data_IF_512418478143
#
_entry.id   IF_512418478143
#
_cell.length_a   1.000
_cell.length_b   1.000
_cell.length_c   1.000
_cell.angle_alpha   90.00
_cell.angle_beta   90.00
_cell.angle_gamma   90.00
#
_symmetry.space_group_name_H-M   'P 1'
#
loop_
_entity.id
_entity.type
_entity.pdbx_description
1 polymer ?
#
# COMPACT_ATOMS: atom_id res chain seq x y z
N UNK A 1 4.71 -1.19 -28.28
CA UNK A 1 5.95 -1.19 -26.56
C UNK A 1 5.37 -2.97 -26.96
N UNK A 2 6.22 -4.05 -26.51
CA UNK A 2 6.04 -5.62 -26.33
C UNK A 2 5.62 -6.00 -24.86
N UNK A 3 4.81 -6.71 -24.58
CA UNK A 3 4.43 -6.97 -22.78
C UNK A 3 3.79 -8.69 -22.86
N UNK A 4 2.99 -8.61 -22.47
CA UNK A 4 2.89 -10.04 -21.74
C UNK A 4 1.49 -9.94 -21.43
N UNK A 5 0.37 -10.77 -22.56
CA UNK A 5 -0.64 -10.96 -22.56
C UNK A 5 -1.18 -11.86 -21.35
N UNK A 6 -2.07 -11.22 -20.40
CA UNK A 6 -2.80 -11.86 -19.32
C UNK A 6 -4.05 -12.68 -19.77
N UNK A 7 -4.54 -12.01 -20.72
CA UNK A 7 -6.07 -11.60 -21.07
C UNK A 7 -6.39 -11.83 -22.70
N UNK A 8 -7.33 -11.37 -23.33
CA UNK A 8 -7.65 -11.88 -24.51
C UNK A 8 -8.90 -10.52 -24.72
N UNK A 9 -9.16 -9.45 -25.72
CA UNK A 9 -9.68 -8.51 -26.33
C UNK A 9 -9.71 -7.91 -26.47
N UNK A 10 -10.60 -6.26 -26.97
CA UNK A 10 -9.89 -5.26 -27.36
C UNK A 10 -10.87 -4.22 -26.02
N UNK A 11 -10.54 -3.10 -25.27
CA UNK A 11 -10.83 -2.27 -25.12
C UNK A 11 -10.65 -1.20 -25.23
N UNK A 12 -12.11 -0.17 -25.40
CA UNK A 12 -11.48 1.81 -25.16
C UNK A 12 -11.87 2.18 -24.27
N UNK A 13 -11.48 3.48 -23.57
CA UNK A 13 -11.60 3.81 -22.75
C UNK A 13 -10.60 5.11 -22.26
N UNK A 14 -10.68 6.14 -21.44
CA UNK A 14 -10.09 6.83 -20.54
C UNK A 14 -9.07 5.99 -20.06
N UNK A 15 -7.91 6.65 -20.23
CA UNK A 15 -6.74 6.06 -19.28
C UNK A 15 -6.64 6.62 -18.09
N UNK A 16 -6.81 5.86 -16.76
CA UNK A 16 -6.84 6.12 -15.50
C UNK A 16 -5.08 6.59 -15.15
N UNK A 17 -4.41 7.17 -14.72
CA UNK A 17 -3.31 6.80 -14.57
C UNK A 17 -3.20 6.81 -13.04
N UNK A 18 -2.82 5.25 -12.11
CA UNK A 18 -2.91 4.89 -10.71
C UNK A 18 -1.30 5.67 -10.35
N UNK A 19 -1.15 6.40 -9.99
CA UNK A 19 0.34 6.87 -9.27
C UNK A 19 0.21 5.75 -8.38
N UNK A 20 1.80 4.90 -8.27
CA UNK A 20 2.45 4.02 -7.29
C UNK A 20 3.99 4.95 -6.98
N UNK A 21 4.19 6.41 -7.48
CA UNK A 21 5.60 6.11 -7.11
C UNK A 21 6.12 6.74 -5.30
N UNK A 22 6.82 6.12 -4.55
CA UNK A 22 7.41 6.62 -4.33
C UNK A 22 7.65 7.90 -3.60
N UNK A 23 6.90 8.55 -1.90
CA UNK A 23 7.38 9.72 -1.59
C UNK A 23 9.29 9.80 -1.58
N UNK A 24 9.42 11.37 -2.30
CA UNK A 24 10.50 11.89 -1.61
C UNK A 24 10.32 12.50 -0.37
N UNK A 25 11.15 11.94 0.66
CA UNK A 25 11.22 12.07 1.85
C UNK A 25 12.08 12.49 2.77
N UNK A 26 12.15 14.27 2.47
CA UNK A 26 12.86 15.09 2.95
C UNK A 26 13.57 14.84 4.59
N UNK A 27 14.52 14.64 4.89
CA UNK A 27 14.79 14.60 6.55
C UNK A 27 15.06 16.33 6.92
N UNK A 28 13.88 16.84 7.81
CA UNK A 28 13.92 17.92 8.35
C UNK A 28 14.51 17.96 10.11
N UNK A 29 14.87 18.89 10.34
CA UNK A 29 15.75 18.81 12.13
C UNK A 29 14.49 19.72 12.49
N UNK A 30 13.93 19.27 14.05
CA UNK A 30 12.14 19.95 14.19
C UNK A 30 12.96 20.18 15.60
N UNK A 31 12.36 21.70 16.18
CA UNK A 31 12.55 22.06 17.43
C UNK A 31 11.71 21.20 18.38
N UNK A 32 12.39 21.21 19.96
CA UNK A 32 12.00 20.45 21.37
C UNK A 32 9.94 20.80 21.07
N UNK A 33 9.75 22.23 21.22
CA UNK A 33 8.22 22.00 21.06
C UNK A 33 7.64 21.37 19.95
N UNK A 34 8.06 21.20 18.83
CA UNK A 34 7.22 20.17 17.61
C UNK A 34 7.63 19.11 17.52
N UNK A 35 8.31 18.33 19.16
CA UNK A 35 8.30 16.99 19.03
C UNK A 35 7.09 16.61 19.39
N UNK A 36 6.34 16.45 20.54
CA UNK A 36 5.19 15.84 20.48
C UNK A 36 3.94 16.27 19.54
N UNK A 37 4.23 16.86 18.69
CA UNK A 37 3.25 17.48 17.56
C UNK A 37 3.50 16.14 16.74
N UNK A 38 4.74 15.85 16.57
CA UNK A 38 5.42 15.18 15.16
C UNK A 38 4.31 13.64 15.97
N UNK A 39 5.15 13.35 17.00
CA UNK A 39 4.49 12.21 17.76
C UNK A 39 3.14 11.53 17.78
N UNK A 40 2.17 12.87 18.32
CA UNK A 40 0.51 13.09 17.55
C UNK A 40 -0.04 12.87 16.59
N UNK A 41 1.17 13.23 14.89
CA UNK A 41 0.57 13.23 13.47
C UNK A 41 1.36 11.74 13.35
N UNK A 42 1.74 10.58 14.00
CA UNK A 42 2.33 9.82 13.51
C UNK A 42 1.17 8.76 13.89
N UNK A 43 0.70 9.20 15.96
CA UNK A 43 -0.44 8.46 16.09
C UNK A 43 -1.47 8.22 15.55
N UNK A 44 -2.11 9.71 14.93
CA UNK A 44 -3.52 9.84 13.89
C UNK A 44 -3.57 9.37 12.46
N UNK A 45 -1.90 8.99 12.26
CA UNK A 45 -1.78 8.89 10.63
C UNK A 45 -2.30 6.98 10.67
N UNK A 46 -1.26 6.53 11.58
CA UNK A 46 -1.98 5.10 12.24
C UNK A 46 -3.22 4.52 12.36
N UNK A 47 -3.99 5.36 13.42
CA UNK A 47 -5.47 5.27 13.83
C UNK A 47 -6.37 5.16 12.48
N UNK A 48 -5.53 6.25 11.62
CA UNK A 48 -6.34 6.47 10.07
C UNK A 48 -6.21 5.26 9.57
N UNK A 49 -5.27 4.78 9.27
CA UNK A 49 -4.43 3.52 8.72
C UNK A 49 -5.09 1.93 9.17
N UNK A 50 -5.88 2.28 10.24
CA UNK A 50 -6.30 0.90 11.13
C UNK A 50 -7.27 0.89 10.36
N UNK A 51 -8.30 2.41 10.51
CA UNK A 51 -9.43 2.36 10.27
C UNK A 51 -9.50 1.54 8.92
N UNK A 52 -8.92 2.11 7.69
CA UNK A 52 -8.55 1.62 6.21
C UNK A 52 -8.60 0.67 6.18
N UNK A 53 -7.80 -0.17 6.99
CA UNK A 53 -7.18 -1.54 6.54
C UNK A 53 -8.49 -2.46 7.07
N UNK A 54 -9.35 -2.47 8.29
CA UNK A 54 -10.38 -2.46 8.99
C UNK A 54 -11.51 -2.56 7.46
N UNK A 55 -11.86 -1.39 7.25
CA UNK A 55 -12.51 -1.46 5.76
C UNK A 55 -12.55 -2.54 4.78
N UNK A 56 -10.98 -1.98 3.92
CA UNK A 56 -10.27 -2.97 2.78
C UNK A 56 -10.75 -4.61 3.12
N UNK A 57 -10.62 -5.21 4.72
CA UNK A 57 -11.03 -6.19 5.38
C UNK A 57 -12.61 -6.86 5.11
N UNK A 58 -13.15 -6.10 5.35
CA UNK A 58 -14.34 -6.15 5.18
C UNK A 58 -15.35 -6.13 3.65
N UNK A 59 -14.53 -5.51 2.73
CA UNK A 59 -14.07 -5.75 1.44
C UNK A 59 -13.61 -7.20 0.60
N UNK A 60 -12.57 -6.97 1.29
CA UNK A 60 -11.99 -8.61 0.83
C UNK A 60 -12.87 -9.55 1.12
N UNK A 61 -13.42 -9.90 2.39
CA UNK A 61 -14.03 -11.09 3.00
C UNK A 61 -15.39 -11.27 1.41
N UNK A 62 -15.66 -9.93 1.04
CA UNK A 62 -16.47 -10.20 0.04
C UNK A 62 -16.30 -10.67 -1.06
N UNK A 63 -15.27 -10.54 -1.46
CA UNK A 63 -14.30 -10.98 -2.71
C UNK A 63 -13.61 -12.64 -2.87
N UNK A 64 -12.99 -13.10 -2.10
CA UNK A 64 -12.40 -14.37 -2.24
C UNK A 64 -11.12 -14.19 -0.39
N UNK A 65 -11.72 -15.60 0.02
CA UNK A 65 -11.11 -15.95 1.60
C UNK A 65 -9.36 -15.60 1.26
N UNK A 66 -9.03 -15.87 -0.02
CA UNK A 66 -7.46 -15.55 0.17
C UNK A 66 -6.87 -13.94 0.13
N UNK A 67 -7.97 -12.89 -0.05
CA UNK A 67 -7.56 -11.79 0.26
C UNK A 67 -7.61 -11.34 1.53
N UNK A 68 -8.83 -11.61 2.70
CA UNK A 68 -9.36 -11.45 3.94
C UNK A 68 -8.01 -12.55 4.46
N UNK A 69 -7.53 -13.11 4.14
CA UNK A 69 -6.02 -13.53 5.58
C UNK A 69 -4.93 -12.78 4.73
N UNK A 70 -4.95 -11.77 4.02
CA UNK A 70 -3.29 -11.18 3.65
C UNK A 70 -4.08 -9.70 4.45
N UNK A 71 -5.08 -9.32 4.27
CA UNK A 71 -5.31 -8.36 4.95
C UNK A 71 -5.51 -8.37 6.31
N UNK A 72 -5.87 -9.66 7.28
CA UNK A 72 -5.39 -10.36 8.69
C UNK A 72 -4.42 -10.32 9.13
N UNK A 73 -3.38 -10.89 8.21
CA UNK A 73 -1.60 -10.46 8.15
C UNK A 73 -1.41 -8.69 8.38
N UNK A 74 -1.44 -8.16 7.59
CA UNK A 74 -1.75 -6.58 7.41
C UNK A 74 -2.43 -5.77 9.10
N UNK A 75 -3.67 -6.28 9.35
CA UNK A 75 -3.95 -5.48 10.92
C UNK A 75 -2.98 -6.19 11.99
N UNK A 76 -2.60 -7.50 11.77
CA UNK A 76 -1.54 -8.16 13.27
C UNK A 76 0.09 -7.44 12.88
N UNK A 77 -0.01 -6.85 11.96
CA UNK A 77 1.55 -6.03 11.84
C UNK A 77 1.36 -4.78 12.18
N UNK A 78 0.02 -4.11 12.21
CA UNK A 78 -0.07 -2.75 12.53
C UNK A 78 -0.22 -2.80 14.08
N UNK A 79 -0.90 -4.13 14.55
CA UNK A 79 -1.13 -4.00 16.11
C UNK A 79 0.42 -4.49 16.53
N UNK A 80 1.82 -4.56 15.73
CA UNK A 80 2.88 -4.36 16.25
C UNK A 80 3.47 -3.07 16.88
N UNK A 81 3.15 -2.61 18.24
CA UNK A 81 3.64 -1.79 19.22
C UNK A 81 5.01 -1.26 18.60
N UNK A 82 5.76 -2.47 18.69
CA UNK A 82 7.45 -2.22 18.20
C UNK A 82 7.53 -1.20 17.09
N UNK A 83 7.03 -1.48 15.76
CA UNK A 83 7.38 -0.15 14.83
C UNK A 83 7.09 1.17 15.25
N UNK A 84 6.00 1.28 15.76
CA UNK A 84 5.32 2.91 16.00
C UNK A 84 5.89 3.43 17.46
N UNK A 85 6.42 2.35 18.36
CA UNK A 85 7.37 2.51 19.58
C UNK A 85 8.55 3.51 19.19
N UNK A 86 9.29 2.66 18.33
CA UNK A 86 10.29 2.87 17.82
C UNK A 86 10.55 4.04 17.02
N UNK A 87 9.69 4.13 16.19
CA UNK A 87 9.46 5.46 15.37
C UNK A 87 9.09 6.58 16.36
N UNK A 88 8.29 6.55 17.78
CA UNK A 88 8.58 7.72 18.29
C UNK A 88 9.29 7.96 19.29
N UNK A 89 10.06 7.02 19.19
CA UNK A 89 11.57 7.51 20.31
C UNK A 89 12.46 7.67 19.32
N UNK A 90 12.60 7.23 17.96
CA UNK A 90 13.41 7.59 17.65
C UNK A 90 13.07 9.44 16.63
N UNK A 91 11.66 9.68 17.23
CA UNK A 91 11.30 11.17 16.47
C UNK A 91 11.55 12.18 18.07
N UNK A 92 11.99 11.66 19.20
CA UNK A 92 12.10 11.86 20.15
C UNK A 92 13.48 12.37 20.47
N UNK A 93 14.15 11.21 20.24
CA UNK A 93 15.89 11.22 20.35
C UNK A 93 16.40 12.37 18.94
N UNK A 94 15.83 11.43 18.09
CA UNK A 94 16.87 12.75 17.12
C UNK A 94 16.10 14.10 16.51
N UNK A 95 14.84 14.19 17.34
CA UNK A 95 14.25 15.76 16.76
C UNK A 95 13.82 15.81 15.36
N UNK A 96 13.77 14.92 14.57
CA UNK A 96 13.81 14.68 13.57
C UNK A 96 11.64 14.32 12.66
N UNK A 97 11.43 14.96 12.08
CA UNK A 97 10.38 14.43 11.28
C UNK A 97 9.72 13.84 10.77
N UNK A 98 8.36 13.34 11.33
CA UNK A 98 7.61 11.95 11.41
C UNK A 98 7.75 11.27 10.22
N UNK A 99 7.31 11.65 8.81
CA UNK A 99 8.03 10.94 7.97
C UNK A 99 9.25 10.58 7.32
N UNK A 100 10.28 11.05 7.90
CA UNK A 100 11.75 10.61 7.56
C UNK A 100 11.97 9.34 8.66
N UNK A 101 11.61 9.66 9.68
CA UNK A 101 12.01 8.84 10.76
C UNK A 101 11.21 7.52 10.61
N UNK A 102 9.91 7.74 10.34
CA UNK A 102 9.15 6.11 9.90
C UNK A 102 9.93 5.42 8.71
N UNK A 103 10.73 6.14 7.62
CA UNK A 103 11.26 5.79 6.81
C UNK A 103 12.57 4.85 7.18
N UNK A 104 13.46 5.88 8.16
CA UNK A 104 14.38 5.15 8.98
C UNK A 104 14.04 4.07 9.42
N UNK A 105 13.17 3.98 10.32
CA UNK A 105 12.33 3.10 11.51
C UNK A 105 12.04 1.66 10.55
N UNK A 106 11.56 1.97 9.50
CA UNK A 106 11.08 0.67 8.44
C UNK A 106 12.65 0.17 7.95
N UNK A 107 13.34 1.04 7.44
CA UNK A 107 14.80 0.60 7.06
C UNK A 107 15.39 0.00 7.87
N UNK A 108 15.11 -0.12 8.89
CA UNK A 108 16.21 -0.61 10.12
C UNK A 108 15.03 -2.28 10.09
N UNK A 109 14.07 -2.10 10.44
CA UNK A 109 13.03 -3.46 10.02
C UNK A 109 13.56 -4.17 9.11
N UNK A 110 13.55 -4.01 8.13
CA UNK A 110 13.89 -4.12 6.32
C UNK A 110 14.87 -5.04 6.29
N UNK A 111 16.35 -4.78 6.59
CA UNK A 111 17.45 -4.97 7.01
C UNK A 111 17.09 -6.31 7.65
N UNK A 112 16.83 -6.46 8.49
CA UNK A 112 16.28 -7.70 9.17
C UNK A 112 15.80 -8.92 8.58
N UNK A 113 15.36 -8.32 8.00
CA UNK A 113 14.43 -9.34 6.84
C UNK A 113 15.49 -9.47 5.95
N UNK A 114 15.78 -9.04 5.80
CA UNK A 114 17.07 -9.21 4.45
C UNK A 114 17.98 -10.81 4.61
N UNK A 115 18.36 -10.21 6.28
CA UNK A 115 19.12 -11.71 6.32
C UNK A 115 18.62 -13.12 6.63
N UNK A 116 17.09 -13.05 6.29
CA UNK A 116 16.16 -14.43 6.22
C UNK A 116 15.99 -14.89 5.21
N UNK A 117 16.54 -15.84 4.77
CA UNK A 117 16.89 -16.85 3.80
C UNK A 117 15.42 -17.40 3.45
N UNK A 118 14.04 -17.28 3.69
CA UNK A 118 12.89 -17.89 3.64
C UNK A 118 11.52 -17.10 2.98
N UNK A 119 11.37 -17.89 1.91
CA UNK A 119 10.50 -17.20 1.11
C UNK A 119 9.17 -16.83 1.39
N UNK A 120 7.94 -17.27 2.77
CA UNK A 120 7.62 -17.22 3.86
C UNK A 120 7.44 -15.46 3.91
N UNK A 121 8.67 -15.75 4.41
CA UNK A 121 9.32 -14.42 5.41
C UNK A 121 9.61 -13.09 4.60
N UNK A 122 9.98 -13.41 2.94
CA UNK A 122 9.95 -12.39 2.27
C UNK A 122 8.28 -11.60 1.98
N UNK A 123 7.53 -12.63 1.78
CA UNK A 123 6.22 -12.00 1.86
C UNK A 123 5.61 -11.29 2.65
N UNK A 124 5.99 -11.67 3.77
CA UNK A 124 5.67 -10.43 5.56
C UNK A 124 6.58 -9.19 4.83
N UNK A 125 7.85 -9.01 4.48
CA UNK A 125 8.81 -7.72 4.29
C UNK A 125 8.13 -6.97 3.20
N UNK A 126 7.67 -7.82 2.37
CA UNK A 126 7.00 -6.75 1.21
C UNK A 126 5.23 -5.97 1.74
N UNK A 127 4.49 -7.08 2.50
CA UNK A 127 3.43 -6.58 2.97
C UNK A 127 3.65 -5.20 3.73
N UNK A 128 4.68 -5.66 4.77
CA UNK A 128 5.29 -4.25 5.62
C UNK A 128 5.72 -3.24 5.24
N UNK A 129 6.52 -3.68 3.91
CA UNK A 129 7.17 -1.70 3.33
C UNK A 129 5.55 -1.19 2.36
N UNK A 130 4.80 -2.49 2.22
CA UNK A 130 3.23 -1.38 1.68
C UNK A 130 2.20 -0.83 2.97
N UNK A 131 2.29 -1.57 4.33
CA UNK A 131 1.89 -0.77 5.32
C UNK A 131 2.20 0.80 5.72
N UNK A 132 3.51 0.85 5.48
CA UNK A 132 4.19 2.04 5.74
C UNK A 132 4.04 3.01 5.08
N UNK A 133 4.52 2.78 3.50
CA UNK A 133 3.74 3.61 2.49
C UNK A 133 1.96 3.91 2.91
N UNK A 134 1.19 3.28 3.53
CA UNK A 134 0.14 3.91 3.68
C UNK A 134 0.28 4.63 4.73
N UNK A 135 0.65 4.07 5.66
CA UNK A 135 1.03 5.19 6.86
C UNK A 135 1.45 6.76 6.52
N UNK A 136 2.72 6.68 5.75
CA UNK A 136 3.22 8.05 5.22
C UNK A 136 2.23 8.32 4.28
N UNK A 137 1.51 7.81 3.51
CA UNK A 137 0.69 8.28 2.75
C UNK A 137 -0.80 9.27 3.60
N UNK A 138 -0.81 8.99 4.65
CA UNK A 138 -1.49 9.40 5.91
C UNK A 138 -1.10 10.45 6.50
N UNK A 139 0.08 10.61 6.67
CA UNK A 139 0.98 11.48 7.60
C UNK A 139 1.32 12.81 6.04
N UNK A 140 1.53 12.80 5.67
CA UNK A 140 1.64 13.67 4.18
C UNK A 140 0.41 14.43 3.53
N UNK A 141 -0.93 13.74 4.49
CA UNK A 141 -2.29 14.60 4.14
C UNK A 141 -2.61 13.95 2.36
N UNK A 142 -1.78 13.26 2.42
CA UNK A 142 -2.36 12.76 0.22
C UNK A 142 -3.55 11.82 0.61
N UNK A 143 -4.56 12.64 0.34
CA UNK A 143 -5.72 11.67 -0.09
C UNK A 143 -5.36 10.12 -0.93
N UNK A 144 -5.72 9.40 -0.40
CA UNK A 144 -5.54 8.22 -1.84
C UNK A 144 -6.69 8.71 -2.71
N UNK A 145 -6.16 9.12 -3.99
CA UNK A 145 -6.62 9.25 -4.98
C UNK A 145 -7.69 7.83 -4.96
N UNK A 146 -8.74 7.59 -4.67
CA UNK A 146 -9.14 6.40 -4.17
C UNK A 146 -10.07 5.71 -5.40
N UNK A 147 -9.13 4.36 -6.02
CA UNK A 147 -9.67 3.93 -6.77
C UNK A 147 -11.41 3.55 -7.12
N UNK A 148 -11.53 3.88 -5.60
CA UNK A 148 -13.21 3.67 -5.45
C UNK A 148 -13.89 5.33 -5.52
N UNK A 149 -13.13 6.20 -5.98
CA UNK A 149 -13.70 7.26 -6.54
C UNK A 149 -13.91 7.50 -8.41
N UNK A 150 -13.29 6.72 -9.10
CA UNK A 150 -13.69 6.17 -10.07
C UNK A 150 -15.28 6.02 -10.47
N UNK A 151 -15.62 7.18 -10.65
CA UNK A 151 -17.09 7.27 -11.28
C UNK A 151 -17.48 6.91 -12.69
N UNK A 152 -16.43 7.01 -13.93
CA UNK A 152 -16.77 6.74 -15.03
C UNK A 152 -15.93 5.29 -15.72
N UNK A 153 -16.01 4.49 -16.55
CA UNK A 153 -15.63 3.24 -17.31
C UNK A 153 -14.33 3.94 -17.92
N UNK A 154 -13.08 3.52 -17.42
CA UNK A 154 -11.49 3.70 -17.23
C UNK A 154 -10.72 2.29 -17.78
N UNK A 155 -10.00 2.64 -18.69
CA UNK A 155 -8.31 2.10 -18.52
C UNK A 155 -7.46 2.33 -17.83
N UNK A 156 -6.91 1.32 -16.63
CA UNK A 156 -5.96 1.60 -15.72
C UNK A 156 -4.85 1.48 -16.04
N UNK A 157 -3.98 2.28 -15.98
CA UNK A 157 -2.63 2.14 -16.08
C UNK A 157 -1.52 2.56 -15.12
N UNK A 158 -0.67 1.34 -14.81
CA UNK A 158 0.45 1.17 -13.55
C UNK A 158 1.71 1.07 -13.33
N UNK A 159 2.33 1.21 -12.61
CA UNK A 159 3.68 0.47 -12.75
C UNK A 159 2.99 -1.50 -11.87
N UNK A 160 2.72 -1.19 -11.08
CA UNK A 160 1.77 -2.35 -10.50
C UNK A 160 0.44 -2.13 -9.64
N UNK A 161 -0.19 -3.48 -8.97
CA UNK A 161 -0.97 -3.18 -8.05
C UNK A 161 -1.27 -3.72 -6.88
N UNK A 162 -1.14 -2.90 -5.85
CA UNK A 162 -1.34 -3.83 -4.58
C UNK A 162 -2.50 -4.60 -3.77
N UNK A 163 -2.41 -5.39 -3.52
CA UNK A 163 -3.44 -6.10 -3.22
C UNK A 163 -4.92 -5.03 -2.41
N UNK A 164 -4.56 -4.44 -1.80
CA UNK A 164 -5.44 -3.10 -1.46
C UNK A 164 -6.23 -2.39 -2.80
N UNK A 165 -5.37 -1.95 -3.72
CA UNK A 165 -5.74 -1.26 -4.97
C UNK A 165 -6.99 -2.69 -5.63
N UNK A 166 -6.31 -3.46 -5.59
CA UNK A 166 -6.99 -4.53 -6.16
C UNK A 166 -8.73 -4.56 -5.42
N UNK A 167 -8.48 -4.48 -4.53
CA UNK A 167 -10.15 -4.61 -3.69
C UNK A 167 -10.80 -3.66 -3.49
N UNK A 168 -10.20 -2.31 -3.46
CA UNK A 168 -10.81 -0.89 -3.53
C UNK A 168 -11.26 -0.88 -5.44
N UNK A 169 -10.68 -1.25 -6.00
CA UNK A 169 -11.29 -0.91 -7.16
C UNK A 169 -13.08 -1.66 -7.75
N UNK A 170 -13.24 -0.17 -8.56
CA UNK A 170 -14.71 -0.64 -9.09
C UNK A 170 -15.00 -1.58 -10.09
N UNK A 171 -15.39 -2.68 -10.22
CA UNK A 171 -14.91 -4.19 -11.19
C UNK A 171 -15.69 -3.46 -12.40
N UNK A 172 -16.79 -2.54 -11.90
CA UNK A 172 -17.88 -3.11 -12.65
C UNK A 172 -17.17 -1.39 -13.89
N UNK A 173 -16.40 -0.68 -13.49
CA UNK A 173 -16.16 0.68 -14.41
C UNK A 173 -15.17 0.25 -14.82
N UNK A 174 -13.73 -0.71 -14.64
CA UNK A 174 -12.85 -0.89 -15.22
C UNK A 174 -13.09 -1.92 -16.07
N UNK A 175 -12.58 -1.13 -17.36
CA UNK A 175 -12.97 -1.85 -19.00
C UNK A 175 -11.55 -2.38 -19.08
N UNK A 176 -10.40 -2.55 -18.59
CA UNK A 176 -9.06 -2.52 -19.05
C UNK A 176 -7.91 -2.60 -17.82
N UNK A 177 -6.75 -3.09 -17.99
CA UNK A 177 -5.47 -3.48 -17.09
C UNK A 177 -4.36 -2.90 -17.94
N UNK A 178 -3.40 -2.25 -17.96
CA UNK A 178 -1.75 -2.10 -18.20
C UNK A 178 -1.23 -1.71 -17.06
N UNK A 179 0.39 -3.05 -16.97
CA UNK A 179 0.94 -2.43 -15.98
C UNK A 179 2.09 -2.41 -16.36
N UNK A 180 3.33 -1.72 -15.99
CA UNK A 180 4.75 -2.01 -15.94
C UNK A 180 5.63 -3.41 -15.89
N UNK A 181 4.48 -3.77 -14.52
CA UNK A 181 5.81 -4.81 -13.70
C UNK A 181 4.32 -5.89 -13.35
N UNK A 182 4.42 -7.13 -13.24
CA UNK A 182 3.15 -8.31 -13.23
C UNK A 182 3.68 -9.39 -14.03
N UNK A 183 2.45 -10.63 -13.78
CA UNK A 183 2.59 -11.70 -15.07
C UNK A 183 1.20 -12.42 -13.97
N UNK A 184 0.88 -13.42 -14.89
CA UNK A 184 -0.17 -14.27 -14.90
C UNK A 184 -0.74 -14.76 -13.47
N UNK A 185 0.83 -14.73 -12.77
CA UNK A 185 0.66 -15.17 -10.77
C UNK A 185 0.56 -14.22 -10.08
N UNK A 186 1.17 -12.66 -10.55
CA UNK A 186 1.13 -11.96 -9.52
C UNK A 186 -0.45 -11.42 -9.35
N UNK A 187 -0.63 -10.28 -8.46
CA UNK A 187 -1.81 -9.62 -7.59
C UNK A 187 -2.33 -8.93 -9.27
N UNK A 188 -1.64 -8.67 -9.91
CA UNK A 188 -2.82 -8.43 -11.00
C UNK A 188 -3.25 -9.26 -12.08
N UNK A 189 -2.22 -10.61 -12.27
CA UNK A 189 -2.38 -11.74 -12.84
C UNK A 189 -4.21 -12.89 -12.25
N UNK A 190 -4.01 -12.53 -11.74
CA UNK A 190 -5.26 -12.90 -10.12
C UNK A 190 -6.48 -12.08 -10.33
N UNK A 191 -6.43 -10.92 -10.52
CA UNK A 191 -7.52 -9.79 -10.35
C UNK A 191 -7.60 -10.09 -11.88
N UNK A 192 -6.90 -9.73 -12.72
CA UNK A 192 -7.39 -10.09 -14.41
C UNK A 192 -8.43 -11.41 -14.34
N UNK A 193 -7.82 -12.48 -14.04
CA UNK A 193 -8.80 -13.12 -13.87
C UNK A 193 -10.27 -13.43 -13.46
N UNK A 194 -9.97 -12.46 -12.11
CA UNK A 194 -10.95 -12.67 -11.13
C UNK A 194 -12.34 -11.38 -12.17
N UNK A 195 -11.65 -10.50 -12.72
CA UNK A 195 -12.79 -9.47 -13.25
C UNK A 195 -13.09 -10.00 -14.43
N UNK A 196 -13.11 -11.74 -14.73
CA UNK A 196 -13.75 -12.09 -16.05
C UNK A 196 -13.10 -11.51 -17.36
N UNK A 197 -12.00 -10.72 -17.28
CA UNK A 197 -11.47 -10.62 -18.18
C UNK A 197 -9.75 -11.23 -18.73
N UNK A 198 -10.32 -12.67 -19.09
CA UNK A 198 -10.39 -13.72 -18.95
C UNK A 198 -9.34 -14.14 -20.71
N UNK A 199 -8.70 -15.03 -20.86
CA UNK A 199 -7.71 -15.03 -22.10
C UNK A 199 -8.89 -15.67 -23.04
#
# INVERSE_FOLDING_TARGET
MKGISVSTGVAIGKAYLLDSTKFCIIKRQISELEVEKEVERVRQAIEKTKFQMAEIQKRAEKIADKYAVIMYTYSLLLDVDILVNDTIENIRKLKANAEWTLKETLGNFLTLFDNINDDYLKGKKDDLDLLVQTILKNLLGHSQESLSEINEPVIIATHSLTPTDTIMMPRNLVKGLVTEAGGKTSHVGIFAAALGIQP
#
